data_IF_944006025544
#
_entry.id   IF_944006025544
#
_cell.length_a   1.000
_cell.length_b   1.000
_cell.length_c   1.000
_cell.angle_alpha   90.00
_cell.angle_beta   90.00
_cell.angle_gamma   90.00
#
_symmetry.space_group_name_H-M   'P 1'
#
loop_
_entity.id
_entity.type
_entity.pdbx_description
1 polymer ?
#
# COMPACT_ATOMS: atom_id res chain seq x y z
N UNK A 1 -16.46 1.76 8.74
CA UNK A 1 -14.80 3.02 8.29
C UNK A 1 -13.59 2.70 8.04
N UNK A 2 -12.70 3.49 7.72
CA UNK A 2 -11.08 3.47 7.39
C UNK A 2 -10.66 2.87 8.53
N UNK A 3 -10.99 2.96 9.69
CA UNK A 3 -10.33 2.86 11.37
C UNK A 3 -9.47 1.21 11.05
N UNK A 4 -8.16 0.85 10.34
CA UNK A 4 -7.62 -0.42 10.84
C UNK A 4 -5.82 0.50 11.21
N UNK A 5 -5.85 -0.50 12.57
CA UNK A 5 -4.60 -0.04 13.09
C UNK A 5 -4.00 -0.71 12.70
N UNK A 6 -2.49 -0.18 12.31
CA UNK A 6 -1.53 -0.90 11.80
C UNK A 6 -0.38 -0.29 11.97
N UNK A 7 0.95 -1.00 12.62
CA UNK A 7 2.30 -0.62 13.21
C UNK A 7 2.87 -0.57 12.14
N UNK A 8 4.02 0.84 11.78
CA UNK A 8 5.10 0.70 10.68
C UNK A 8 6.06 -1.16 11.03
N UNK A 9 5.71 -1.25 11.69
CA UNK A 9 6.30 -2.77 11.57
C UNK A 9 5.66 -4.51 11.67
N UNK A 10 4.37 -4.02 11.94
CA UNK A 10 3.64 -4.90 11.30
C UNK A 10 4.00 -5.31 10.16
N UNK A 11 3.57 -6.93 10.01
CA UNK A 11 3.50 -7.58 8.73
C UNK A 11 3.00 -7.14 7.26
N UNK A 12 3.36 -7.29 6.35
CA UNK A 12 3.04 -6.95 4.79
C UNK A 12 1.30 -7.12 4.67
N UNK A 13 0.69 -8.28 5.15
CA UNK A 13 -0.55 -8.21 4.94
C UNK A 13 -1.19 -6.95 5.94
N UNK A 14 -0.81 -6.72 6.74
CA UNK A 14 -1.62 -5.89 7.89
C UNK A 14 -1.60 -4.28 7.42
N UNK A 15 -0.41 -4.20 7.62
CA UNK A 15 0.38 -3.03 6.57
C UNK A 15 -0.51 -2.69 4.88
N UNK A 16 -0.55 -4.07 4.51
CA UNK A 16 -1.25 -3.59 3.09
C UNK A 16 -3.09 -3.43 3.21
N UNK A 17 -3.71 -4.04 4.14
CA UNK A 17 -4.54 -4.08 4.86
C UNK A 17 -4.94 -2.38 5.11
N UNK A 18 -4.66 -1.87 6.00
CA UNK A 18 -4.54 -0.28 6.35
C UNK A 18 -4.98 0.34 5.17
N UNK A 19 -3.79 0.21 4.06
CA UNK A 19 -3.66 1.16 3.25
C UNK A 19 -4.78 1.21 1.97
N UNK A 20 -5.11 -0.38 2.01
CA UNK A 20 -6.17 -0.53 1.24
C UNK A 20 -7.58 -0.07 1.82
N UNK A 21 -8.03 0.10 2.94
CA UNK A 21 -8.83 0.96 3.76
C UNK A 21 -9.30 2.16 3.27
N UNK A 22 -7.87 3.09 3.58
CA UNK A 22 -7.95 4.17 2.96
C UNK A 22 -8.37 4.51 1.57
N UNK A 23 -7.92 3.74 0.88
CA UNK A 23 -8.02 3.75 -0.71
C UNK A 23 -9.36 3.77 -0.94
N UNK A 24 -10.37 2.86 0.05
CA UNK A 24 -11.47 2.43 -0.20
C UNK A 24 -12.22 3.75 -0.17
N UNK A 25 -11.91 4.30 1.09
CA UNK A 25 -12.80 5.13 1.65
C UNK A 25 -12.37 6.35 0.98
N UNK A 26 -11.38 7.20 0.42
CA UNK A 26 -10.84 7.80 -0.45
C UNK A 26 -12.03 7.89 -1.52
N UNK A 27 -11.75 6.16 -2.83
CA UNK A 27 -12.57 6.13 -3.57
C UNK A 27 -13.85 6.25 -3.82
N UNK A 28 -14.04 5.98 -2.44
CA UNK A 28 -16.08 6.22 -2.53
C UNK A 28 -16.45 7.64 -2.00
N UNK A 29 -15.44 8.19 -1.60
CA UNK A 29 -15.58 9.70 -1.10
C UNK A 29 -15.43 10.40 -2.63
N UNK A 30 -14.84 10.18 -3.28
CA UNK A 30 -14.56 10.65 -4.58
C UNK A 30 -16.27 10.87 -5.50
N UNK A 31 -16.52 9.14 -5.62
CA UNK A 31 -17.17 8.80 -6.12
C UNK A 31 -18.30 9.18 -6.14
N UNK A 32 -18.61 9.62 -4.53
CA UNK A 32 -20.11 10.04 -4.57
C UNK A 32 -20.45 11.65 -4.94
N UNK A 33 -20.91 12.02 -5.33
CA UNK A 33 -21.81 12.81 -5.64
C UNK A 33 -22.10 14.20 -4.18
N UNK A 34 -22.12 15.43 -4.58
CA UNK A 34 -22.15 15.92 -3.11
C UNK A 34 -21.15 15.87 -2.18
N UNK A 35 -20.12 15.47 -1.95
CA UNK A 35 -19.48 14.99 -1.13
C UNK A 35 -18.20 16.27 -1.41
N UNK A 36 -18.00 17.19 -1.07
CA UNK A 36 -16.48 17.97 -1.13
C UNK A 36 -15.24 17.31 -0.74
N UNK A 37 -15.11 16.41 -0.02
CA UNK A 37 -13.70 15.74 0.47
C UNK A 37 -14.11 14.73 1.47
N UNK A 38 -12.84 14.65 2.39
CA UNK A 38 -12.58 13.75 3.57
C UNK A 38 -11.58 13.82 4.69
N UNK A 39 -11.79 13.49 5.62
CA UNK A 39 -10.82 13.62 6.10
C UNK A 39 -10.40 12.87 7.19
N UNK A 40 -9.26 11.90 6.63
CA UNK A 40 -8.90 10.52 7.64
C UNK A 40 -8.24 11.05 8.58
N UNK A 41 -8.70 10.02 9.57
CA UNK A 41 -8.11 9.87 11.21
C UNK A 41 -7.29 8.70 10.96
N UNK A 42 -5.92 8.91 11.45
CA UNK A 42 -5.69 10.20 11.53
C UNK A 42 -3.90 10.53 10.86
N UNK A 43 -3.74 11.97 11.24
CA UNK A 43 -1.93 11.88 10.56
C UNK A 43 -0.83 11.41 10.81
N UNK A 44 -0.60 11.09 12.76
CA UNK A 44 0.27 10.34 12.73
C UNK A 44 -0.57 9.33 14.04
N UNK A 45 0.32 7.97 13.99
CA UNK A 45 0.07 7.58 15.12
C UNK A 45 0.31 8.40 16.77
N UNK A 46 -0.50 8.25 17.96
CA UNK A 46 -0.65 9.06 19.07
C UNK A 46 -0.52 8.47 19.77
N UNK A 47 -0.31 9.20 21.12
CA UNK A 47 -0.80 8.42 22.84
C UNK A 47 -2.14 8.45 23.46
N UNK A 48 -1.90 7.31 23.63
CA UNK A 48 -3.02 7.31 24.33
C UNK A 48 -3.40 6.68 25.81
N UNK A 49 -4.31 7.02 26.51
CA UNK A 49 -4.79 6.54 28.01
C UNK A 49 -4.48 4.78 28.20
N UNK A 50 -4.55 4.16 29.09
CA UNK A 50 -4.23 3.16 28.93
C UNK A 50 -5.39 2.23 28.90
N UNK A 51 -6.39 2.37 28.71
CA UNK A 51 -7.81 1.74 28.51
C UNK A 51 -7.74 2.30 26.79
N UNK A 52 -7.49 2.27 26.86
CA UNK A 52 -7.65 2.58 24.83
C UNK A 52 -6.38 1.90 23.73
N UNK A 53 -7.08 0.87 23.10
CA UNK A 53 -6.59 0.40 21.93
C UNK A 53 -5.82 -0.87 22.08
N UNK A 54 -4.24 -0.96 22.02
CA UNK A 54 -3.46 -2.03 21.72
C UNK A 54 -2.89 -2.72 23.33
N UNK A 55 -3.35 -1.48 24.38
CA UNK A 55 -2.70 -2.34 25.66
C UNK A 55 -1.22 -1.44 26.08
N UNK A 56 -0.70 -0.89 24.75
CA UNK A 56 1.15 -0.22 24.57
C UNK A 56 0.59 1.38 24.61
N UNK A 57 -0.86 2.02 24.62
CA UNK A 57 -0.85 3.80 25.05
C UNK A 57 -0.49 4.07 23.87
N UNK A 58 -1.06 3.74 22.71
CA UNK A 58 -0.71 4.36 21.01
C UNK A 58 -1.90 3.55 20.64
N UNK A 59 -2.55 4.61 19.79
CA UNK A 59 -3.60 4.71 19.06
C UNK A 59 -2.56 4.49 17.35
N UNK A 60 -2.48 3.23 16.55
CA UNK A 60 -1.96 3.02 15.68
C UNK A 60 -2.95 3.42 13.99
N UNK A 61 -3.35 4.35 14.08
CA UNK A 61 -4.72 4.85 13.26
C UNK A 61 -4.05 5.70 12.44
N UNK A 62 -2.78 6.34 12.46
CA UNK A 62 -1.75 7.62 11.52
C UNK A 62 -1.65 6.45 10.26
N UNK A 63 -1.60 7.48 9.41
CA UNK A 63 -0.77 7.39 7.75
C UNK A 63 0.56 7.30 8.29
N UNK A 64 1.48 8.12 9.11
CA UNK A 64 2.88 8.27 9.97
C UNK A 64 2.37 7.52 11.04
N UNK A 65 3.64 7.29 11.45
CA UNK A 65 3.76 6.83 12.66
C UNK A 65 4.32 8.00 14.39
N UNK A 66 4.25 7.54 15.30
CA UNK A 66 5.17 8.38 16.10
C UNK A 66 6.11 9.70 15.76
N UNK A 67 6.87 8.76 14.79
CA UNK A 67 7.92 9.93 14.67
C UNK A 67 8.24 10.55 12.98
N UNK A 68 6.79 10.81 12.93
CA UNK A 68 6.48 11.18 11.31
C UNK A 68 6.63 10.57 10.26
N UNK A 69 7.51 9.34 10.49
CA UNK A 69 7.70 8.39 9.00
C UNK A 69 6.87 7.90 8.67
N UNK A 70 6.34 7.88 7.18
CA UNK A 70 5.64 7.76 6.52
C UNK A 70 5.11 5.86 6.48
N UNK A 71 4.10 5.56 6.80
CA UNK A 71 3.98 4.41 6.56
C UNK A 71 3.02 3.61 5.00
N UNK A 72 3.27 2.60 5.09
CA UNK A 72 2.21 2.12 3.35
C UNK A 72 1.12 3.49 3.39
N UNK A 73 0.23 3.25 3.77
CA UNK A 73 -1.31 4.22 4.08
C UNK A 73 -1.35 5.36 3.83
N UNK A 74 0.00 6.24 4.19
CA UNK A 74 0.39 7.75 3.26
C UNK A 74 1.17 7.64 2.11
N UNK A 75 0.86 7.06 1.30
CA UNK A 75 0.98 7.04 0.01
C UNK A 75 0.09 6.38 -0.71
N UNK A 76 -1.23 6.37 -0.07
CA UNK A 76 -2.58 6.48 -0.70
C UNK A 76 -2.52 7.89 -0.83
N UNK A 77 -2.49 8.79 -0.21
CA UNK A 77 -2.60 9.71 -0.39
C UNK A 77 -1.72 11.05 -1.36
N UNK A 78 -0.50 10.36 -1.01
CA UNK A 78 0.35 10.83 -1.91
C UNK A 78 0.49 10.93 -3.38
N UNK A 79 0.59 9.33 -3.43
CA UNK A 79 -0.25 9.04 -4.85
C UNK A 79 -1.01 9.95 -5.78
N UNK A 80 -2.60 10.33 -5.11
CA UNK A 80 -3.38 11.00 -5.49
C UNK A 80 -2.63 12.52 -6.50
N UNK A 81 -1.80 13.14 -6.17
CA UNK A 81 -1.33 14.05 -6.59
C UNK A 81 -0.67 13.81 -8.21
N UNK A 82 -1.04 14.78 -8.92
CA UNK A 82 -0.55 14.86 -10.31
C UNK A 82 0.92 15.56 -10.22
N UNK A 83 1.14 14.40 -10.72
CA UNK A 83 2.99 14.92 -11.16
C UNK A 83 3.22 16.16 -11.92
N UNK A 84 4.10 16.81 -11.95
CA UNK A 84 4.43 17.83 -12.66
C UNK A 84 5.85 17.90 -13.26
N UNK A 85 6.36 17.12 -12.27
CA UNK A 85 8.22 16.76 -12.52
C UNK A 85 8.04 15.44 -12.41
N UNK A 86 9.68 14.61 -12.77
CA UNK A 86 9.70 13.17 -12.50
C UNK A 86 9.93 13.07 -11.01
N UNK A 87 10.07 14.07 -10.38
CA UNK A 87 10.58 14.16 -8.85
C UNK A 87 9.12 14.28 -8.17
N UNK A 88 8.67 14.22 -8.94
CA UNK A 88 6.91 14.39 -7.85
C UNK A 88 6.58 13.15 -8.07
N UNK A 89 7.24 11.83 -8.91
CA UNK A 89 6.57 10.32 -8.98
C UNK A 89 6.49 9.97 -7.39
N UNK A 90 5.54 9.36 -6.85
CA UNK A 90 5.61 8.57 -5.95
C UNK A 90 5.46 7.20 -6.12
N UNK A 91 5.97 5.90 -5.99
CA UNK A 91 5.93 4.42 -6.00
C UNK A 91 6.42 3.91 -4.15
N UNK A 92 5.44 3.82 -4.22
CA UNK A 92 5.18 2.72 -2.82
C UNK A 92 4.63 1.56 -2.61
N UNK A 93 5.61 0.26 -2.56
CA UNK A 93 5.18 -0.90 -2.87
C UNK A 93 4.81 -1.98 -2.15
N UNK A 94 3.91 -2.62 -1.49
CA UNK A 94 3.36 -3.07 -0.36
C UNK A 94 3.75 -4.40 0.34
N UNK A 95 5.21 -5.04 -0.49
CA UNK A 95 6.24 -6.21 -0.44
C UNK A 95 7.27 -5.90 -0.62
N UNK A 96 8.29 -6.20 0.31
CA UNK A 96 9.69 -6.70 0.00
C UNK A 96 10.01 -7.45 -1.30
N UNK A 97 9.21 -7.88 -2.14
CA UNK A 97 9.42 -8.70 -2.79
C UNK A 97 10.33 -10.18 -2.62
N UNK A 98 10.70 -10.58 -1.13
CA UNK A 98 11.39 -11.20 -0.75
C UNK A 98 10.92 -12.16 -0.13
N UNK A 99 10.45 -13.53 -0.90
CA UNK A 99 9.34 -14.46 -0.51
C UNK A 99 10.83 -15.17 0.17
N UNK A 100 10.30 -15.67 1.28
CA UNK A 100 11.30 -16.38 2.18
C UNK A 100 10.78 -16.74 3.58
N UNK A 101 11.95 -17.47 4.27
CA UNK A 101 11.85 -17.67 5.77
C UNK A 101 12.14 -16.46 6.64
N UNK A 102 11.38 -15.32 6.36
CA UNK A 102 11.77 -14.15 7.38
C UNK A 102 10.59 -13.56 7.60
N UNK A 103 10.39 -13.37 9.12
CA UNK A 103 9.34 -12.05 9.69
C UNK A 103 9.20 -11.30 8.98
N UNK A 104 7.63 -11.24 8.99
CA UNK A 104 7.18 -10.44 7.93
C UNK A 104 7.17 -10.37 6.29
N UNK A 105 7.73 -11.77 6.09
CA UNK A 105 8.04 -12.11 4.46
C UNK A 105 6.87 -12.53 4.30
N UNK A 106 6.01 -11.96 2.80
CA UNK A 106 5.18 -12.99 2.64
C UNK A 106 4.51 -12.84 0.87
N UNK A 107 4.14 -13.78 0.32
CA UNK A 107 4.21 -14.19 -0.90
C UNK A 107 3.14 -13.95 -1.54
N UNK A 108 1.91 -13.69 -0.74
CA UNK A 108 1.17 -12.65 -1.08
C UNK A 108 0.10 -11.88 -2.31
N UNK A 109 -0.82 -11.31 -2.46
CA UNK A 109 -0.85 -10.00 -2.69
C UNK A 109 0.17 -9.13 -2.92
N UNK A 110 0.43 -8.01 -3.92
CA UNK A 110 1.53 -7.23 -4.30
C UNK A 110 0.64 -5.88 -4.32
N UNK A 111 0.85 -5.08 -4.24
CA UNK A 111 0.06 -3.11 -4.87
C UNK A 111 1.47 -2.45 -4.70
N UNK A 112 1.17 -1.46 -5.54
CA UNK A 112 1.60 -0.48 -5.59
C UNK A 112 0.71 0.83 -5.46
N UNK A 113 1.60 1.86 -4.71
CA UNK A 113 0.45 3.03 -4.63
C UNK A 113 1.67 3.96 -5.44
N UNK A 114 1.10 4.44 -6.63
CA UNK A 114 1.85 5.47 -7.65
C UNK A 114 1.09 6.65 -8.11
N UNK A 115 1.28 7.63 -8.75
CA UNK A 115 0.70 8.49 -9.44
C UNK A 115 1.23 8.07 -11.02
N UNK A 116 2.67 7.49 -11.22
CA UNK A 116 2.92 6.72 -12.63
C UNK A 116 1.75 6.29 -13.28
N UNK A 117 1.85 6.73 -14.93
CA UNK A 117 0.59 5.95 -15.69
C UNK A 117 0.77 4.36 -15.85
N UNK A 118 2.25 3.80 -15.49
CA UNK A 118 2.36 2.18 -15.84
C UNK A 118 3.86 1.79 -14.76
N UNK A 119 3.51 1.13 -14.52
CA UNK A 119 4.67 0.30 -13.72
C UNK A 119 5.49 -0.42 -14.27
N UNK A 120 6.63 -0.72 -14.15
CA UNK A 120 7.94 -2.04 -15.02
C UNK A 120 8.19 -2.91 -13.93
N UNK A 121 8.42 -4.15 -14.32
CA UNK A 121 8.49 -5.06 -13.44
C UNK A 121 9.89 -5.67 -13.86
N UNK A 122 10.98 -5.42 -13.16
CA UNK A 122 12.64 -5.97 -13.80
C UNK A 122 13.13 -7.03 -12.84
N UNK A 123 13.62 -8.23 -12.84
CA UNK A 123 14.22 -9.36 -11.98
C UNK A 123 15.91 -8.93 -12.89
N UNK A 124 16.54 -8.04 -12.06
CA UNK A 124 17.84 -7.93 -11.93
C UNK A 124 17.88 -6.54 -13.04
N UNK A 125 18.29 -6.69 -14.24
CA UNK A 125 18.36 -5.80 -15.59
C UNK A 125 17.29 -6.45 -16.51
N UNK A 126 16.66 -7.41 -16.62
CA UNK A 126 15.94 -8.11 -17.40
C UNK A 126 14.61 -7.36 -17.51
N UNK A 127 13.25 -7.32 -18.46
CA UNK A 127 12.28 -6.37 -18.35
C UNK A 127 11.28 -7.88 -18.30
N UNK A 128 10.32 -8.41 -17.05
CA UNK A 128 9.77 -8.97 -16.82
C UNK A 128 8.10 -8.66 -17.16
N UNK A 129 7.63 -7.79 -16.77
CA UNK A 129 6.03 -7.06 -16.97
C UNK A 129 6.21 -6.07 -16.57
N UNK A 130 4.87 -5.75 -17.55
CA UNK A 130 4.04 -3.81 -17.34
C UNK A 130 3.14 -4.12 -16.42
N UNK A 131 2.70 -3.35 -15.43
CA UNK A 131 1.11 -3.74 -15.05
C UNK A 131 0.81 -1.38 -14.96
N UNK A 132 -0.58 -0.96 -15.70
CA UNK A 132 -1.22 -0.46 -15.31
C UNK A 132 -2.27 -0.19 -14.26
N UNK A 133 -2.59 0.75 -13.77
CA UNK A 133 -3.80 1.15 -12.58
C UNK A 133 -5.26 0.27 -13.64
N UNK A 134 -6.19 -0.63 -12.59
CA UNK A 134 -7.57 -1.17 -12.89
C UNK A 134 -8.18 0.36 -12.89
N UNK A 135 -8.53 0.87 -14.13
CA UNK A 135 -9.65 1.78 -14.17
C UNK A 135 -10.79 1.98 -14.29
N UNK A 136 -11.13 0.50 -14.23
CA UNK A 136 -13.20 -0.23 -13.99
C UNK A 136 -13.03 -0.85 -12.77
N UNK A 137 -12.16 -1.49 -12.18
CA UNK A 137 -12.26 -2.06 -10.68
C UNK A 137 -12.43 -1.24 -9.53
N UNK A 138 -12.18 -1.46 -8.49
CA UNK A 138 -12.79 -1.39 -7.10
C UNK A 138 -12.30 0.43 -6.97
N UNK A 139 -11.06 0.30 -7.19
CA UNK A 139 -10.28 2.34 -7.05
C UNK A 139 -10.52 2.63 -8.04
N UNK A 140 -11.52 3.06 -9.34
CA UNK A 140 -11.90 3.51 -10.11
C UNK A 140 -12.13 4.87 -10.32
N UNK A 141 -12.87 5.52 -9.28
CA UNK A 141 -12.67 7.12 -8.98
C UNK A 141 -11.65 7.85 -8.51
N UNK A 142 -10.41 7.03 -8.01
CA UNK A 142 -9.14 7.57 -7.57
C UNK A 142 -8.65 8.26 -8.98
N UNK A 143 -8.42 9.02 -8.93
CA UNK A 143 -7.46 9.62 -10.17
C UNK A 143 -5.97 8.64 -9.98
N UNK A 144 -5.63 7.97 -9.24
CA UNK A 144 -4.72 6.92 -9.34
C UNK A 144 -4.73 6.02 -8.55
N UNK A 145 -5.33 5.19 -9.32
CA UNK A 145 -6.18 3.73 -8.58
C UNK A 145 -4.24 3.07 -8.24
N UNK A 146 -4.24 2.57 -7.09
CA UNK A 146 -3.31 1.63 -7.12
C UNK A 146 -2.96 0.50 -8.36
N UNK A 147 -2.03 0.06 -8.23
CA UNK A 147 -1.53 -0.99 -9.04
C UNK A 147 -1.72 -2.39 -8.49
N UNK A 148 -2.62 -3.65 -8.72
CA UNK A 148 -2.32 -4.86 -8.20
C UNK A 148 -0.79 -5.57 -8.99
N UNK A 149 -0.27 -6.17 -8.85
CA UNK A 149 0.92 -7.15 -8.88
C UNK A 149 0.29 -8.47 -8.49
N UNK A 150 -0.14 -9.16 -10.08
CA UNK A 150 -0.10 -10.27 -9.94
C UNK A 150 0.61 -11.28 -10.43
N UNK A 151 0.52 -12.44 -9.32
CA UNK A 151 1.77 -13.38 -9.89
C UNK A 151 3.32 -13.07 -9.31
N UNK A 152 3.12 -12.07 -8.61
CA UNK A 152 4.98 -11.84 -7.98
C UNK A 152 5.61 -12.47 -7.83
N UNK A 153 5.52 -13.80 -7.58
CA UNK A 153 6.49 -14.56 -7.06
C UNK A 153 6.87 -15.73 -7.81
N UNK A 154 5.87 -15.65 -8.77
CA UNK A 154 5.85 -16.60 -10.24
C UNK A 154 7.01 -15.55 -10.92
N UNK A 155 6.71 -14.12 -11.08
CA UNK A 155 7.60 -13.23 -11.96
C UNK A 155 8.89 -13.19 -11.41
N UNK A 156 9.28 -13.50 -10.24
CA UNK A 156 10.39 -13.51 -9.07
C UNK A 156 11.29 -14.83 -9.66
N UNK A 157 10.69 -16.18 -9.75
CA UNK A 157 11.42 -17.19 -10.12
C UNK A 157 11.70 -17.27 -11.67
N UNK A 158 12.80 -17.96 -11.78
CA UNK A 158 13.85 -18.53 -12.90
C UNK A 158 13.09 -19.46 -13.50
N UNK A 159 13.01 -19.97 -14.70
CA UNK A 159 12.51 -21.21 -15.52
C UNK A 159 12.73 -22.34 -14.77
N UNK A 160 13.92 -22.65 -14.01
CA UNK A 160 14.36 -23.60 -13.33
C UNK A 160 14.39 -23.84 -11.93
N UNK A 161 13.89 -22.16 -11.33
CA UNK A 161 13.76 -22.24 -9.82
C UNK A 161 12.34 -22.59 -9.13
N UNK A 162 11.89 -23.34 -8.65
CA UNK A 162 10.86 -23.32 -7.93
C UNK A 162 10.89 -22.93 -6.31
N UNK A 163 10.09 -23.02 -5.17
CA UNK A 163 10.08 -23.24 -4.26
C UNK A 163 9.66 -24.32 -3.63
N UNK A 164 10.93 -24.43 -3.15
CA UNK A 164 10.41 -26.22 -2.54
C UNK A 164 9.30 -25.88 -1.36
N UNK A 165 8.60 -27.54 -1.04
CA UNK A 165 7.48 -27.19 -0.24
C UNK A 165 7.56 -27.00 1.11
N UNK A 166 8.77 -26.34 1.51
CA UNK A 166 9.09 -25.86 3.09
C UNK A 166 9.12 -24.02 2.98
N UNK A 167 9.03 -23.81 1.64
CA UNK A 167 8.86 -22.31 1.28
C UNK A 167 6.85 -22.14 1.69
#
# INVERSE_FOLDING_TARGET
GAQYPAKAFDDEPHRLTQALRYAAVLNDTIAQQGVAGSFGWCMTDYNTHREFGSGDRISYQGVMDLFRNPKLSAAVYASQKLPRSPSDIVLEVSSTMAPGDHPGGFAGACWAFTNADSLRFYRDNDFVAEFAPDRRGRFAALPHPPIEIHNFVGLLLGKDEGLDRAG
#
